data_IF_686507367811
#
_entry.id   IF_686507367811
#
_cell.length_a   1.000
_cell.length_b   1.000
_cell.length_c   1.000
_cell.angle_alpha   90.00
_cell.angle_beta   90.00
_cell.angle_gamma   90.00
#
_symmetry.space_group_name_H-M   'P 1'
#
loop_
_entity.id
_entity.type
_entity.pdbx_description
1 polymer ?
#
# COMPACT_ATOMS: atom_id res chain seq x y z
N UNK A 1 -2.46 9.91 10.98
CA UNK A 1 -3.53 8.81 10.41
C UNK A 1 -2.37 8.04 9.52
N UNK A 2 -2.42 6.75 9.50
CA UNK A 2 -1.65 5.13 8.79
C UNK A 2 -1.79 5.32 7.36
N UNK A 3 -1.44 4.88 6.54
CA UNK A 3 -1.52 4.20 4.98
C UNK A 3 -1.40 2.94 5.86
N UNK A 4 -2.94 1.53 4.54
CA UNK A 4 -2.29 0.44 5.20
C UNK A 4 -1.52 0.29 3.54
N UNK A 5 -1.02 -0.91 3.85
CA UNK A 5 -0.23 -1.68 3.01
C UNK A 5 -0.72 -3.25 2.77
N UNK A 6 -1.21 -3.75 1.70
CA UNK A 6 -1.59 -5.10 1.30
C UNK A 6 -0.51 -5.24 0.65
N UNK A 7 0.02 -6.78 1.48
CA UNK A 7 1.72 -6.78 1.03
C UNK A 7 1.64 -8.22 1.07
N UNK A 8 2.50 -9.02 0.71
CA UNK A 8 3.02 -10.75 0.61
C UNK A 8 4.49 -10.70 1.04
N UNK A 9 4.65 -11.84 1.47
CA UNK A 9 6.47 -11.72 2.59
C UNK A 9 7.36 -11.91 0.73
N UNK A 10 7.01 -12.60 -0.13
CA UNK A 10 8.34 -12.93 -1.27
C UNK A 10 8.14 -11.40 -2.11
N UNK A 11 6.93 -10.22 -2.05
CA UNK A 11 7.51 -9.41 -2.89
C UNK A 11 8.97 -8.30 -2.77
N UNK A 12 9.30 -8.26 -3.74
CA UNK A 12 9.98 -6.90 -3.89
C UNK A 12 9.67 -5.55 -3.79
N UNK A 13 9.12 -5.19 -4.29
CA UNK A 13 8.16 -3.96 -4.47
C UNK A 13 7.69 -3.54 -3.59
N UNK A 14 7.17 -4.37 -2.64
CA UNK A 14 6.40 -4.03 -1.08
C UNK A 14 8.13 -3.80 -0.11
N UNK A 15 8.76 -4.41 -0.95
CA UNK A 15 9.87 -4.09 0.29
C UNK A 15 10.18 -2.39 -0.11
N UNK A 16 10.59 -2.86 -1.10
CA UNK A 16 11.35 -0.66 -1.64
C UNK A 16 10.15 0.27 -1.65
N UNK A 17 8.84 -0.13 -1.36
CA UNK A 17 7.79 1.00 -1.18
C UNK A 17 8.22 1.02 0.15
N UNK A 18 7.98 0.16 1.05
CA UNK A 18 8.04 0.04 2.68
C UNK A 18 9.17 1.20 3.08
N UNK A 19 10.27 0.88 2.78
CA UNK A 19 11.70 1.44 2.79
C UNK A 19 11.73 3.07 2.22
N UNK A 20 10.78 3.42 1.06
CA UNK A 20 11.05 4.59 1.13
C UNK A 20 9.93 5.06 1.85
N UNK A 21 8.31 4.71 2.37
CA UNK A 21 7.83 5.37 3.34
C UNK A 21 8.64 5.81 4.42
N UNK A 22 9.36 5.09 5.11
CA UNK A 22 9.80 4.74 6.08
C UNK A 22 10.86 6.02 6.40
N UNK A 23 11.49 6.15 5.20
CA UNK A 23 12.59 7.12 4.65
C UNK A 23 12.12 8.82 4.86
N UNK A 24 10.47 8.79 3.98
CA UNK A 24 10.07 9.64 4.30
C UNK A 24 9.22 10.49 5.51
N UNK A 25 9.58 9.62 6.61
CA UNK A 25 8.42 9.46 7.88
C UNK A 25 7.15 9.17 7.69
N UNK A 26 6.58 8.44 6.66
CA UNK A 26 5.21 7.95 6.48
C UNK A 26 4.96 7.07 7.58
N UNK A 27 3.87 6.84 8.36
CA UNK A 27 3.05 5.83 9.19
C UNK A 27 2.63 4.71 8.22
N UNK A 28 3.05 3.21 7.94
CA UNK A 28 1.93 2.75 7.60
C UNK A 28 1.83 1.25 8.66
N UNK A 29 0.92 0.49 8.56
CA UNK A 29 0.39 -0.76 8.84
C UNK A 29 0.62 -1.75 7.47
N UNK A 30 1.20 -3.05 7.88
CA UNK A 30 1.18 -4.16 6.48
C UNK A 30 0.46 -5.05 6.97
N UNK A 31 -0.50 -5.42 5.47
CA UNK A 31 -1.14 -6.66 5.72
C UNK A 31 -1.05 -7.80 4.90
N UNK A 32 -0.94 -8.95 5.85
CA UNK A 32 -0.15 -9.75 4.82
C UNK A 32 -1.44 -10.76 3.78
N UNK A 33 -1.72 -10.51 2.54
CA UNK A 33 -3.10 -10.64 1.78
C UNK A 33 -3.09 -12.44 1.87
N UNK A 34 -1.76 -12.91 2.15
CA UNK A 34 -1.94 -14.29 2.44
C UNK A 34 -2.18 -14.71 3.64
N UNK A 35 -2.33 -14.46 4.55
CA UNK A 35 -3.12 -14.32 5.80
C UNK A 35 -4.07 -14.08 6.06
N UNK A 36 -4.82 -13.00 5.38
CA UNK A 36 -6.16 -12.69 5.69
C UNK A 36 -7.08 -12.68 4.59
N UNK A 37 -8.03 -13.40 4.17
CA UNK A 37 -8.60 -13.25 3.07
C UNK A 37 -9.11 -12.40 2.82
N UNK A 38 -9.98 -12.01 4.02
CA UNK A 38 -10.94 -10.49 3.56
C UNK A 38 -9.85 -9.31 2.92
N UNK A 39 -8.53 -9.10 3.20
CA UNK A 39 -7.85 -8.24 2.60
C UNK A 39 -7.38 -9.01 1.62
N UNK A 40 -7.24 -9.67 1.11
CA UNK A 40 -6.81 -10.11 -0.46
C UNK A 40 -8.17 -10.15 -1.60
N UNK A 41 -9.43 -10.18 -0.88
CA UNK A 41 -10.49 -9.89 -1.62
C UNK A 41 -10.48 -8.30 -1.71
N UNK A 42 -10.55 -7.56 -0.29
CA UNK A 42 -10.18 -5.95 -0.87
C UNK A 42 -9.62 -5.79 -1.80
N UNK A 43 -7.88 -6.37 -2.01
CA UNK A 43 -7.10 -5.99 -3.01
C UNK A 43 -7.45 -6.65 -4.37
N UNK A 44 -8.73 -7.57 -4.62
CA UNK A 44 -8.90 -8.04 -5.69
C UNK A 44 -9.96 -7.36 -6.04
N UNK A 45 -10.81 -6.71 -5.50
CA UNK A 45 -11.62 -5.79 -5.86
C UNK A 45 -11.40 -4.47 -6.63
N UNK A 46 -10.15 -3.75 -5.81
CA UNK A 46 -9.53 -2.74 -6.51
C UNK A 46 -8.54 -2.79 -7.80
N UNK A 47 -8.17 -4.33 -7.65
CA UNK A 47 -7.69 -4.40 -8.87
C UNK A 47 -8.23 -5.19 -10.29
N UNK A 48 -9.49 -5.17 -10.13
CA UNK A 48 -10.33 -5.94 -11.77
C UNK A 48 -10.26 -7.11 -10.96
N UNK A 49 -10.19 -7.92 -10.01
CA UNK A 49 -9.84 -9.16 -9.97
C UNK A 49 -8.80 -10.23 -9.48
N UNK A 50 -7.70 -9.14 -9.41
CA UNK A 50 -5.93 -9.53 -9.36
C UNK A 50 -5.96 -9.17 -8.08
N UNK A 51 -4.85 -10.32 -7.33
CA UNK A 51 -4.58 -10.21 -6.15
C UNK A 51 -2.90 -9.18 -5.96
N UNK A 52 -2.90 -7.82 -6.55
CA UNK A 52 -1.46 -7.15 -6.96
C UNK A 52 -1.46 -6.26 -5.83
N UNK A 53 0.15 -6.74 -5.14
CA UNK A 53 0.47 -6.06 -4.35
C UNK A 53 2.08 -5.23 -5.02
N UNK A 54 2.16 -3.91 -4.37
CA UNK A 54 2.02 -3.60 -3.08
C UNK A 54 0.55 -2.84 -3.45
N UNK A 55 -0.66 -2.62 -2.64
CA UNK A 55 -1.55 -2.29 -2.65
C UNK A 55 -2.24 -1.24 -2.06
N UNK A 56 -1.91 0.01 -1.65
CA UNK A 56 -2.16 1.08 -0.66
C UNK A 56 -3.56 1.95 -0.48
N UNK A 57 -4.04 1.15 1.23
CA UNK A 57 -5.34 2.31 0.99
C UNK A 57 -5.09 3.55 2.05
N UNK A 58 -5.07 4.99 1.47
CA UNK A 58 -4.98 5.92 2.32
C UNK A 58 -6.16 5.91 3.25
N UNK A 59 -5.95 7.10 4.04
CA UNK A 59 -6.61 7.06 5.22
C UNK A 59 -8.24 8.11 4.31
N UNK A 60 -8.42 8.70 3.50
CA UNK A 60 -9.84 8.75 2.99
C UNK A 60 -9.70 8.04 2.21
N UNK A 61 -9.87 6.76 1.98
CA UNK A 61 -10.50 6.36 1.60
C UNK A 61 -9.85 5.03 0.36
N UNK A 62 -9.43 6.08 -0.21
CA UNK A 62 -8.78 6.14 -2.00
C UNK A 62 -7.70 4.80 -1.70
N UNK A 63 -7.43 4.51 -3.08
CA UNK A 63 -5.97 3.39 -3.07
C UNK A 63 -5.14 3.38 -4.18
N UNK A 64 -4.12 2.93 -4.33
CA UNK A 64 -3.10 2.88 -5.32
C UNK A 64 -2.51 1.96 -5.27
N UNK A 65 -2.11 1.62 -6.43
CA UNK A 65 -1.38 0.21 -6.87
C UNK A 65 0.18 0.43 -6.86
N UNK A 66 1.21 -0.03 -6.03
CA UNK A 66 2.21 0.03 -6.69
C UNK A 66 2.60 1.77 -6.70
N UNK A 67 2.32 2.67 -6.43
CA UNK A 67 2.69 3.93 -6.64
C UNK A 67 3.84 3.84 -6.40
N UNK A 68 4.88 5.03 -7.16
CA UNK A 68 5.86 5.74 -6.60
C UNK A 68 5.60 6.82 -5.23
N UNK A 69 6.87 6.34 -4.57
CA UNK A 69 6.55 7.52 -3.56
C UNK A 69 6.30 8.58 -3.53
N UNK A 70 6.42 9.64 -4.54
CA UNK A 70 6.14 10.91 -4.35
C UNK A 70 4.67 11.12 -4.61
N UNK A 71 4.29 9.90 -5.73
CA UNK A 71 2.35 9.98 -5.40
C UNK A 71 1.76 9.68 -4.14
N UNK A 72 2.59 8.89 -3.03
CA UNK A 72 1.93 8.41 -1.84
C UNK A 72 2.23 10.15 -1.06
N UNK A 73 3.32 10.53 -1.35
CA UNK A 73 3.44 12.17 -0.26
C UNK A 73 2.62 13.14 -1.04
N UNK A 74 2.15 13.30 -2.19
CA UNK A 74 1.31 13.96 -2.57
C UNK A 74 0.21 13.73 -1.86
N UNK A 75 -0.67 12.19 -2.00
CA UNK A 75 -1.65 12.04 -1.42
C UNK A 75 -2.12 12.56 -0.01
N UNK A 76 -1.06 12.69 0.71
CA UNK A 76 -1.10 12.44 1.95
C UNK A 76 -0.69 13.74 2.16
N UNK A 77 -0.34 14.56 1.60
CA UNK A 77 -0.43 16.14 1.68
C UNK A 77 1.20 16.67 2.24
N UNK A 78 2.09 15.94 2.08
CA UNK A 78 3.32 15.61 2.43
C UNK A 78 4.36 16.33 1.50
N UNK A 79 3.87 16.44 0.30
CA UNK A 79 4.72 16.82 -0.76
C UNK A 79 4.87 18.48 -0.92
N UNK A 80 5.90 18.91 -0.99
CA UNK A 80 6.02 20.33 -1.77
C UNK A 80 6.10 20.67 -2.47
#
# INVERSE_FOLDING_TARGET
MAVTMYSTTWCGYCSRLRAQMERAGIEYTVVDIEQDPAAAKFVESVNGGNQTVPTLLFPDGSTATNPPIKEVQVRLGLAS
#
